data_IF_944262586952
#
_entry.id   IF_944262586952
#
_cell.length_a   1.000
_cell.length_b   1.000
_cell.length_c   1.000
_cell.angle_alpha   90.00
_cell.angle_beta   90.00
_cell.angle_gamma   90.00
#
_symmetry.space_group_name_H-M   'P 1'
#
loop_
_entity.id
_entity.type
_entity.pdbx_description
1 polymer ?
#
# COMPACT_ATOMS: atom_id res chain seq x y z
N UNK A 1 -13.85 -16.12 4.14
CA UNK A 1 -13.29 -14.96 3.90
C UNK A 1 -13.84 -13.46 4.65
N UNK A 2 -13.35 -12.71 5.16
CA UNK A 2 -14.28 -11.59 5.57
C UNK A 2 -15.01 -10.82 4.64
N UNK A 3 -16.00 -10.30 5.07
CA UNK A 3 -16.64 -9.10 4.29
C UNK A 3 -16.23 -7.67 4.84
N UNK A 4 -15.68 -7.02 3.39
CA UNK A 4 -15.19 -5.88 3.61
C UNK A 4 -16.65 -4.90 2.30
N UNK A 5 -16.94 -4.14 2.80
CA UNK A 5 -18.24 -2.95 2.50
C UNK A 5 -17.37 -1.91 2.34
N UNK A 6 -17.62 -1.81 0.71
CA UNK A 6 -17.10 -0.79 -0.54
C UNK A 6 -18.41 -0.03 -1.10
N UNK A 7 -17.93 1.01 -1.13
CA UNK A 7 -18.73 2.31 -2.03
C UNK A 7 -17.59 2.42 -2.97
N UNK A 8 -17.98 2.41 -4.41
CA UNK A 8 -17.07 2.51 -5.27
C UNK A 8 -17.84 4.01 -6.22
N UNK A 9 -17.40 5.18 -6.10
CA UNK A 9 -17.31 6.52 -6.74
C UNK A 9 -16.83 6.36 -8.21
N UNK A 10 -16.15 5.84 -8.41
CA UNK A 10 -15.34 5.54 -9.81
C UNK A 10 -16.00 4.64 -10.54
N UNK A 11 -15.88 5.14 -11.71
CA UNK A 11 -16.17 4.47 -13.22
C UNK A 11 -15.21 2.40 -13.55
N UNK A 12 -14.28 2.61 -12.52
CA UNK A 12 -13.29 1.66 -12.38
C UNK A 12 -14.50 0.21 -12.02
N UNK A 13 -13.89 -1.04 -12.28
CA UNK A 13 -14.57 -2.43 -11.60
C UNK A 13 -13.64 -2.42 -10.59
N UNK A 14 -14.08 -3.16 -9.58
CA UNK A 14 -13.62 -3.31 -8.30
C UNK A 14 -12.82 -4.45 -8.58
N UNK A 15 -11.23 -4.43 -7.64
CA UNK A 15 -10.29 -4.88 -7.37
C UNK A 15 -10.87 -6.34 -7.08
N UNK A 16 -10.09 -6.90 -7.54
CA UNK A 16 -10.11 -8.79 -7.55
C UNK A 16 -9.01 -9.51 -6.77
N UNK A 17 -9.21 -10.52 -6.28
CA UNK A 17 -7.71 -11.17 -6.61
C UNK A 17 -7.62 -12.00 -7.91
N UNK A 18 -6.21 -11.94 -8.50
CA UNK A 18 -6.07 -12.40 -10.35
C UNK A 18 -6.07 -14.27 -9.78
N UNK A 19 -5.73 -14.76 -8.69
CA UNK A 19 -5.36 -16.47 -8.18
C UNK A 19 -6.27 -16.60 -7.14
N UNK A 20 -6.70 -17.66 -6.38
CA UNK A 20 -7.48 -18.18 -5.72
C UNK A 20 -6.02 -17.92 -3.94
N UNK A 21 -5.29 -17.79 -4.52
CA UNK A 21 -4.76 -17.26 -3.36
C UNK A 21 -3.47 -16.51 -3.09
N UNK A 22 -3.95 -15.22 -4.30
CA UNK A 22 -3.64 -14.05 -4.67
C UNK A 22 -3.04 -13.13 -2.90
N UNK A 23 -2.68 -12.81 -2.53
CA UNK A 23 -3.00 -11.70 -1.02
C UNK A 23 -2.97 -10.48 -1.91
N UNK A 24 -2.60 -9.57 -2.30
CA UNK A 24 -3.30 -8.89 -2.86
C UNK A 24 -4.36 -8.48 -4.04
N UNK A 25 -5.15 -7.61 -4.47
CA UNK A 25 -5.60 -7.50 -5.16
C UNK A 25 -5.25 -5.88 -5.87
N UNK A 26 -5.02 -6.09 -7.37
CA UNK A 26 -4.78 -4.44 -7.97
C UNK A 26 -6.08 -3.74 -7.55
N UNK A 27 -5.31 -2.09 -7.69
CA UNK A 27 -5.65 -0.56 -7.51
C UNK A 27 -6.01 -0.46 -8.72
N UNK A 28 -6.37 0.11 -9.15
CA UNK A 28 -6.52 1.08 -10.91
C UNK A 28 -6.43 2.68 -10.67
N UNK A 29 -5.65 2.84 -11.57
CA UNK A 29 -6.21 4.68 -11.19
C UNK A 29 -7.40 4.90 -12.11
N UNK A 30 -8.15 5.88 -11.26
CA UNK A 30 -9.47 6.42 -11.76
C UNK A 30 -9.46 8.10 -11.90
N UNK A 31 -9.28 7.98 -12.94
CA UNK A 31 -8.46 9.73 -13.68
C UNK A 31 -9.62 9.64 -15.08
N UNK A 32 -9.80 11.30 -15.09
CA UNK A 32 -10.13 11.60 -16.38
C UNK A 32 -9.52 11.99 -17.49
N UNK A 33 -7.96 12.21 -16.97
CA UNK A 33 -7.01 12.92 -18.02
C UNK A 33 -6.06 12.16 -17.36
N UNK A 34 -4.97 11.77 -18.54
CA UNK A 34 -3.26 11.17 -18.04
C UNK A 34 -2.76 12.06 -17.16
N UNK A 35 -1.91 11.69 -16.32
CA UNK A 35 -0.91 11.96 -15.22
C UNK A 35 0.38 11.88 -15.71
N UNK A 36 1.43 12.76 -15.81
CA UNK A 36 2.29 12.67 -16.10
C UNK A 36 3.34 13.12 -14.72
N UNK A 37 3.95 11.84 -14.67
CA UNK A 37 5.03 11.52 -13.31
C UNK A 37 6.39 11.80 -13.53
N UNK A 38 7.15 13.28 -13.77
CA UNK A 38 8.49 13.41 -14.29
C UNK A 38 9.44 12.83 -12.93
N UNK A 39 10.91 12.58 -13.17
CA UNK A 39 11.84 12.13 -12.40
C UNK A 39 11.50 12.38 -11.07
N UNK A 40 11.35 12.08 -10.09
CA UNK A 40 11.71 12.35 -8.58
C UNK A 40 10.03 13.24 -8.48
N UNK A 41 9.30 13.22 -8.99
CA UNK A 41 7.78 13.32 -8.58
C UNK A 41 7.05 12.95 -8.16
N UNK A 42 6.20 12.99 -6.79
CA UNK A 42 5.09 11.95 -6.46
C UNK A 42 3.92 13.07 -6.28
N UNK A 43 2.74 12.35 -6.62
CA UNK A 43 1.43 12.30 -6.79
C UNK A 43 0.40 11.03 -6.15
N UNK A 44 -0.81 11.94 -5.36
CA UNK A 44 -1.72 11.19 -4.93
C UNK A 44 -2.81 10.72 -6.11
N UNK A 45 -2.96 9.69 -6.57
CA UNK A 45 -4.05 9.19 -7.74
C UNK A 45 -5.09 8.52 -6.77
N UNK A 46 -6.15 8.73 -7.53
CA UNK A 46 -7.36 8.60 -7.18
C UNK A 46 -7.87 7.16 -7.43
N UNK A 47 -8.75 6.20 -6.88
CA UNK A 47 -9.07 5.31 -7.22
C UNK A 47 -10.65 5.26 -7.49
N UNK A 48 -10.90 5.57 -6.27
CA UNK A 48 -12.79 5.91 -6.13
C UNK A 48 -13.28 5.02 -5.20
N UNK A 49 -12.40 4.48 -4.75
CA UNK A 49 -12.95 3.61 -3.47
C UNK A 49 -12.94 4.04 -2.39
N UNK A 50 -13.99 3.72 -1.77
CA UNK A 50 -14.12 3.92 0.10
C UNK A 50 -14.64 3.01 0.63
N UNK A 51 -14.05 2.44 1.60
CA UNK A 51 -14.26 0.94 2.36
C UNK A 51 -14.62 1.28 3.88
N UNK A 52 -15.02 0.27 4.37
CA UNK A 52 -14.89 -0.04 5.85
C UNK A 52 -14.74 -1.61 5.78
N UNK A 53 -13.17 -1.65 6.84
CA UNK A 53 -13.03 -2.89 7.28
C UNK A 53 -13.78 -3.52 8.43
N UNK A 54 -13.57 -4.55 9.00
CA UNK A 54 -14.14 -5.11 10.33
C UNK A 54 -12.99 -4.54 11.02
N UNK A 55 -13.07 -4.74 11.97
CA UNK A 55 -12.39 -4.16 13.28
C UNK A 55 -11.30 -5.58 13.97
N UNK A 56 -10.29 -5.04 13.71
CA UNK A 56 -9.02 -5.65 13.91
C UNK A 56 -7.86 -6.36 12.76
N UNK A 57 -8.93 -5.34 11.96
CA UNK A 57 -8.22 -5.61 9.94
C UNK A 57 -7.89 -4.26 9.88
N UNK A 58 -6.75 -4.10 8.71
CA UNK A 58 -6.32 -3.35 8.08
C UNK A 58 -6.31 -3.85 6.68
N UNK A 59 -5.86 -2.48 5.62
CA UNK A 59 -5.97 -2.65 4.54
C UNK A 59 -4.17 -2.01 4.47
N UNK A 60 -3.29 -2.72 3.51
CA UNK A 60 -2.12 -1.88 3.05
C UNK A 60 -2.18 -2.20 1.73
N UNK A 61 -1.82 -0.77 1.00
CA UNK A 61 -1.69 -0.29 -0.34
C UNK A 61 -0.21 -0.67 -0.62
N UNK A 62 0.39 -1.16 -1.32
CA UNK A 62 2.03 -1.68 -1.81
C UNK A 62 2.55 -1.43 -3.19
N UNK A 63 3.39 -1.08 -4.03
CA UNK A 63 3.96 -1.16 -4.77
C UNK A 63 3.78 -2.69 -5.70
N UNK A 64 3.56 -2.46 -6.72
CA UNK A 64 3.31 -3.72 -7.80
C UNK A 64 4.70 -3.66 -8.28
N UNK A 65 5.70 -5.26 -8.09
CA UNK A 65 6.81 -5.33 -8.39
C UNK A 65 6.98 -4.80 -10.10
N UNK A 66 6.04 -5.11 -11.00
CA UNK A 66 6.22 -5.25 -12.29
C UNK A 66 6.51 -3.55 -12.97
N UNK A 67 5.97 -2.55 -11.88
CA UNK A 67 6.12 -1.40 -12.31
C UNK A 67 7.43 -0.74 -11.57
N UNK A 68 7.51 -1.52 -10.42
CA UNK A 68 8.91 -0.63 -9.80
C UNK A 68 10.00 -1.20 -10.48
N UNK A 69 10.44 -2.46 -10.63
CA UNK A 69 11.45 -3.09 -11.47
C UNK A 69 11.60 -2.34 -12.86
N UNK A 70 10.45 -2.38 -13.81
CA UNK A 70 10.05 -2.26 -15.66
C UNK A 70 10.51 -0.08 -15.23
N UNK A 71 9.53 0.38 -14.49
CA UNK A 71 9.40 2.26 -14.44
C UNK A 71 10.02 2.55 -13.34
N UNK A 72 10.54 2.09 -12.58
CA UNK A 72 10.87 2.84 -11.61
C UNK A 72 9.67 3.39 -10.72
N UNK A 73 8.67 2.58 -10.64
CA UNK A 73 7.27 3.73 -10.18
C UNK A 73 6.80 2.88 -8.77
N UNK A 74 6.79 3.35 -7.36
CA UNK A 74 6.58 2.81 -6.00
C UNK A 74 5.59 3.98 -5.26
N UNK A 75 5.20 2.91 -4.60
CA UNK A 75 4.55 3.81 -3.19
C UNK A 75 5.11 4.57 -2.33
N UNK A 76 5.26 5.33 -2.93
CA UNK A 76 6.03 6.60 -1.42
C UNK A 76 5.99 6.37 -0.08
N UNK A 77 4.82 5.97 0.34
CA UNK A 77 4.45 5.94 1.81
C UNK A 77 4.10 4.07 2.35
N UNK A 78 4.76 3.28 1.12
CA UNK A 78 4.63 1.68 1.48
C UNK A 78 5.40 1.08 2.66
N UNK A 79 4.70 0.46 3.30
CA UNK A 79 2.93 -0.15 3.47
C UNK A 79 1.91 1.46 3.38
N UNK A 80 1.32 1.57 2.50
CA UNK A 80 0.48 2.51 3.09
C UNK A 80 -0.66 2.01 4.00
N UNK A 81 -0.90 2.60 4.93
CA UNK A 81 -1.98 2.12 5.97
C UNK A 81 -3.25 2.72 5.80
N UNK A 82 -4.46 1.57 5.67
CA UNK A 82 -5.91 2.17 5.89
C UNK A 82 -6.48 1.45 6.70
N UNK A 83 -6.71 2.32 8.10
CA UNK A 83 -7.38 1.82 9.19
C UNK A 83 -8.67 1.22 8.94
N UNK A 84 -8.96 0.12 10.24
CA UNK A 84 -10.52 -0.10 9.73
C UNK A 84 -11.80 1.11 9.83
N UNK A 85 -11.32 2.28 10.36
CA UNK A 85 -12.49 3.59 10.73
C UNK A 85 -12.53 4.73 9.91
N UNK A 86 -11.32 4.22 8.87
CA UNK A 86 -11.05 4.88 7.65
C UNK A 86 -12.24 5.33 6.62
N UNK A 87 -12.90 6.45 6.55
CA UNK A 87 -13.97 6.61 5.52
C UNK A 87 -13.72 6.83 4.02
N UNK A 88 -12.50 7.80 3.90
CA UNK A 88 -12.10 9.01 2.88
C UNK A 88 -11.97 7.76 1.73
N UNK A 89 -11.15 8.52 0.50
CA UNK A 89 -10.78 7.96 -0.76
C UNK A 89 -9.65 7.12 -0.46
N UNK A 90 -9.79 6.12 -0.71
CA UNK A 90 -8.28 5.03 -1.38
C UNK A 90 -7.69 5.88 -2.22
N UNK A 91 -6.52 5.92 -1.89
CA UNK A 91 -5.70 7.54 -2.99
C UNK A 91 -4.33 6.22 -2.96
N UNK A 92 -3.53 6.19 -3.78
CA UNK A 92 -2.09 5.80 -3.76
C UNK A 92 -1.52 6.85 -4.53
N UNK A 93 -0.26 6.88 -3.40
CA UNK A 93 0.72 8.11 -3.67
C UNK A 93 1.96 7.55 -4.57
N UNK A 94 1.96 8.01 -5.63
CA UNK A 94 3.09 7.09 -6.43
C UNK A 94 4.14 7.96 -6.55
N UNK A 95 5.05 7.93 -6.66
CA UNK A 95 6.48 8.44 -7.18
C UNK A 95 7.64 7.45 -8.03
N UNK A 96 7.96 8.68 -8.89
CA UNK A 96 8.76 8.14 -10.18
C UNK A 96 10.04 8.14 -9.72
N UNK A 97 10.50 7.34 -9.42
CA UNK A 97 12.26 6.85 -8.79
C UNK A 97 13.32 7.06 -10.48
N UNK A 98 12.63 6.44 -11.33
CA UNK A 98 13.23 6.37 -12.43
C UNK A 98 13.93 8.20 -13.18
N UNK A 99 15.02 8.02 -14.17
CA UNK A 99 15.50 9.02 -15.06
C UNK A 99 14.38 9.92 -16.10
N UNK A 100 13.22 8.52 -16.67
CA UNK A 100 12.33 8.90 -17.12
C UNK A 100 10.94 9.52 -17.02
N UNK A 101 10.34 9.98 -17.84
CA UNK A 101 8.97 10.54 -17.39
C UNK A 101 7.76 9.51 -17.87
N UNK A 102 7.23 9.10 -16.51
CA UNK A 102 5.90 7.69 -16.23
C UNK A 102 4.65 8.42 -16.44
N UNK A 103 3.82 8.00 -17.70
CA UNK A 103 1.85 8.51 -17.67
C UNK A 103 1.44 7.71 -17.10
N UNK A 104 0.60 8.05 -16.15
CA UNK A 104 -0.40 7.19 -15.43
C UNK A 104 -2.11 7.37 -16.68
N UNK A 105 -2.33 6.23 -17.34
CA UNK A 105 -3.77 6.22 -17.82
C UNK A 105 -4.54 5.71 -16.98
N UNK A 106 -5.79 6.36 -17.19
CA UNK A 106 -6.95 6.05 -16.65
C UNK A 106 -7.42 4.08 -16.78
N UNK A 107 -7.38 3.65 -15.58
CA UNK A 107 -7.90 2.07 -15.57
C UNK A 107 -6.41 1.75 -15.54
N UNK A 108 -5.22 1.83 -15.47
CA UNK A 108 -3.78 0.93 -15.17
C UNK A 108 -3.97 0.56 -13.70
N UNK A 109 -3.39 -0.62 -13.78
CA UNK A 109 -2.78 -1.47 -12.15
C UNK A 109 -1.84 -0.43 -11.64
N UNK A 110 -2.10 0.20 -10.55
CA UNK A 110 -0.65 1.57 -10.57
C UNK A 110 -0.52 1.21 -8.58
N UNK A 111 -0.89 -0.03 -7.73
CA UNK A 111 -0.75 -0.47 -7.16
C UNK A 111 -1.40 -1.99 -6.62
N UNK A 112 -1.18 -2.35 -5.18
CA UNK A 112 -1.92 -3.44 -5.13
C UNK A 112 -2.18 -3.26 -3.51
N UNK A 113 -3.82 -3.69 -3.08
CA UNK A 113 -4.11 -3.77 -1.70
C UNK A 113 -3.80 -5.12 -1.09
N UNK A 114 -3.95 -4.99 -0.17
CA UNK A 114 -3.51 -6.70 1.04
C UNK A 114 -4.15 -6.52 2.16
N UNK A 115 -5.14 -7.17 2.12
CA UNK A 115 -6.10 -7.14 3.87
C UNK A 115 -5.36 -8.26 4.73
N UNK A 116 -4.99 -7.13 5.90
CA UNK A 116 -4.22 -7.73 6.98
C UNK A 116 -4.82 -8.16 8.25
N UNK A 117 -4.82 -8.99 9.10
CA UNK A 117 -5.27 -8.83 10.42
C UNK A 117 -4.58 -8.22 11.14
N UNK A 118 -4.50 -7.50 12.05
CA UNK A 118 -3.58 -6.57 13.62
C UNK A 118 -3.50 -6.88 14.60
N UNK A 119 -3.22 -6.43 15.81
CA UNK A 119 -3.03 -6.64 17.28
C UNK A 119 -2.65 -4.94 17.47
N UNK A 120 -3.37 -4.11 18.03
CA UNK A 120 -3.20 -3.12 18.98
C UNK A 120 -2.14 -3.23 19.68
N UNK A 121 -1.08 -2.26 20.59
CA UNK A 121 -0.20 -2.69 21.17
C UNK A 121 -0.69 -1.71 22.53
N UNK A 122 -0.40 -1.89 23.69
CA UNK A 122 -0.64 -1.07 24.89
C UNK A 122 0.93 -1.19 25.55
N UNK A 123 1.37 0.25 26.06
CA UNK A 123 2.49 0.35 26.38
C UNK A 123 2.35 0.45 27.43
N UNK A 124 3.35 -0.77 28.48
CA UNK A 124 3.72 -0.72 29.80
C UNK A 124 5.16 -0.01 30.34
N UNK A 125 4.82 1.05 30.76
CA UNK A 125 6.37 1.64 30.92
C UNK A 125 7.28 0.65 32.14
N UNK A 126 8.23 0.59 32.15
CA UNK A 126 9.18 -0.25 32.72
C UNK A 126 10.45 0.36 33.36
N UNK A 127 11.35 -0.06 34.06
CA UNK A 127 12.35 1.06 34.39
C UNK A 127 13.69 -0.33 33.26
N UNK A 128 13.86 -1.30 33.48
CA UNK A 128 14.45 -2.08 32.93
C UNK A 128 13.76 -3.17 31.72
N UNK A 129 14.27 -3.70 30.79
CA UNK A 129 14.05 -4.84 30.05
C UNK A 129 14.78 -6.30 30.01
N UNK A 130 14.13 -7.19 30.22
CA UNK A 130 14.78 -8.48 30.24
C UNK A 130 16.13 -8.69 29.30
N UNK A 131 17.36 -9.05 29.68
CA UNK A 131 18.06 -9.72 29.09
C UNK A 131 17.99 -10.88 28.07
N UNK A 132 18.76 -10.64 26.96
CA UNK A 132 18.61 -11.85 25.25
C UNK A 132 19.67 -12.20 24.90
N UNK A 133 19.88 -12.87 24.26
CA UNK A 133 21.12 -13.56 23.94
C UNK A 133 21.48 -12.15 22.84
N UNK A 134 20.78 -11.95 22.09
CA UNK A 134 20.65 -10.42 21.30
C UNK A 134 21.27 -9.49 21.66
N UNK A 135 20.80 -9.22 22.88
CA UNK A 135 20.84 -7.71 23.61
C UNK A 135 20.38 -6.81 22.64
N UNK A 136 21.55 -5.95 22.47
CA UNK A 136 21.32 -4.44 21.48
C UNK A 136 21.86 -4.62 20.14
N UNK A 137 21.92 -5.73 19.85
CA UNK A 137 22.67 -5.87 18.56
C UNK A 137 21.65 -5.43 17.10
N UNK A 138 22.05 -4.72 16.06
CA UNK A 138 21.06 -3.74 14.99
C UNK A 138 22.16 -3.78 14.03
N UNK A 139 21.01 -3.14 13.40
CA UNK A 139 22.44 -2.52 11.72
C UNK A 139 23.01 -3.17 11.26
N UNK A 140 23.05 -4.16 11.15
CA UNK A 140 24.13 -5.91 10.33
C UNK A 140 24.58 -6.01 11.28
N UNK A 141 24.44 -5.90 12.87
CA UNK A 141 25.16 -6.92 14.04
C UNK A 141 25.60 -8.53 13.74
N UNK A 142 24.57 -9.28 12.66
CA UNK A 142 25.04 -10.56 12.21
C UNK A 142 25.87 -10.60 11.32
N UNK A 143 26.56 -9.29 10.51
CA UNK A 143 27.10 -9.36 9.27
C UNK A 143 26.49 -9.74 8.02
N UNK A 144 27.59 -9.69 6.70
CA UNK A 144 27.12 -9.39 5.60
C UNK A 144 27.14 -11.05 4.94
N UNK A 145 27.73 -11.84 5.75
CA UNK A 145 28.26 -13.19 5.70
C UNK A 145 28.03 -14.17 6.18
#
# INVERSE_FOLDING_TARGET
>A
MIKIKVVNRGHQPLPEYATPQSAGMDLRANIDSPITLRPMQRQLIPTGLHIALPEGYEAQVRPRSGLALKKGITVLNSPGTIDADYRGEIMVLLINLSSDDFVVNDGERIAQMVIAAHEQGQFETVTELDATERGEGGYGHTGVK
#
